data_IF_673827263445
#
_entry.id   IF_673827263445
#
_cell.length_a   1.000
_cell.length_b   1.000
_cell.length_c   1.000
_cell.angle_alpha   90.00
_cell.angle_beta   90.00
_cell.angle_gamma   90.00
#
_symmetry.space_group_name_H-M   'P 1'
#
loop_
_entity.id
_entity.type
_entity.pdbx_description
1 polymer ?
#
# COMPACT_ATOMS: atom_id res chain seq x y z
N UNK A 1 -7.92 -4.26 -10.07
CA UNK A 1 -6.92 -4.37 -9.03
C UNK A 1 -7.45 -3.84 -8.07
N UNK A 2 -7.51 -3.85 -6.54
CA UNK A 2 -7.53 -3.12 -5.07
C UNK A 2 -6.31 -3.68 -4.56
N UNK A 3 -5.42 -2.80 -3.68
CA UNK A 3 -4.80 -2.88 -2.82
C UNK A 3 -4.89 -1.96 -1.58
N UNK A 4 -5.07 -2.42 -0.93
CA UNK A 4 -5.50 -1.41 0.82
C UNK A 4 -3.79 -1.59 1.73
N UNK A 5 -3.64 -0.43 2.09
CA UNK A 5 -2.40 -0.72 3.21
C UNK A 5 -3.00 0.56 4.56
N UNK A 6 -2.46 0.19 5.52
CA UNK A 6 -2.68 0.70 6.58
C UNK A 6 -1.35 0.78 7.45
N UNK A 7 -0.93 2.42 7.42
CA UNK A 7 0.00 2.88 8.67
C UNK A 7 -0.30 3.12 9.98
N UNK A 8 -0.56 2.37 10.98
CA UNK A 8 -0.71 2.26 12.58
C UNK A 8 0.82 2.80 13.33
N UNK A 9 0.50 4.33 13.62
CA UNK A 9 1.26 4.91 14.35
C UNK A 9 0.68 5.21 15.83
N UNK A 10 1.56 5.34 17.06
CA UNK A 10 0.98 5.47 18.21
C UNK A 10 0.14 6.21 18.95
N UNK A 11 -0.16 7.55 17.67
CA UNK A 11 -1.20 8.54 17.41
C UNK A 11 -1.80 8.47 16.38
N UNK A 12 -1.95 7.88 15.39
CA UNK A 12 -2.14 8.16 14.12
C UNK A 12 -2.40 6.79 13.29
N UNK A 13 -3.77 6.55 12.76
CA UNK A 13 -4.36 5.34 11.71
C UNK A 13 -4.40 6.68 10.60
N UNK A 14 -3.29 6.30 9.27
CA UNK A 14 -3.49 6.45 8.06
C UNK A 14 -4.15 5.12 7.03
N UNK A 15 -4.20 5.51 6.36
CA UNK A 15 -4.67 4.60 5.14
C UNK A 15 -4.13 4.89 4.03
N UNK A 16 -3.92 3.82 2.72
CA UNK A 16 -3.69 3.99 1.53
C UNK A 16 -4.37 2.99 0.63
N UNK A 17 -4.61 3.15 0.03
CA UNK A 17 -5.58 2.24 -0.79
C UNK A 17 -5.39 2.91 -2.66
N UNK A 18 -5.46 1.64 -3.38
CA UNK A 18 -4.80 1.89 -4.52
C UNK A 18 -5.84 1.19 -5.34
N UNK A 19 -6.70 1.32 -6.44
CA UNK A 19 -7.39 0.52 -7.50
C UNK A 19 -6.85 0.99 -8.79
N UNK A 20 -7.00 -0.42 -9.28
CA UNK A 20 -6.28 -0.34 -10.84
C UNK A 20 -7.87 -0.11 -11.69
N UNK A 21 -7.80 0.19 -12.81
CA UNK A 21 -8.65 0.32 -13.80
C UNK A 21 -8.41 0.34 -14.96
N UNK A 22 -7.94 -0.70 -15.42
CA UNK A 22 -7.21 -0.66 -16.87
C UNK A 22 -6.13 0.17 -16.68
N UNK A 23 -6.19 1.10 -18.06
CA UNK A 23 -4.98 2.09 -17.86
C UNK A 23 -4.47 2.87 -17.03
N UNK A 24 -5.64 3.24 -15.77
CA UNK A 24 -5.89 4.01 -14.85
C UNK A 24 -5.80 3.07 -13.59
N UNK A 25 -5.05 4.36 -12.93
CA UNK A 25 -4.98 3.68 -11.50
C UNK A 25 -5.85 4.91 -10.01
N UNK A 26 -6.23 4.53 -9.34
CA UNK A 26 -7.03 5.64 -8.25
C UNK A 26 -6.29 5.19 -7.23
N UNK A 27 -5.87 6.31 -6.22
CA UNK A 27 -4.89 6.35 -5.07
C UNK A 27 -6.25 6.84 -4.12
N UNK A 28 -6.35 6.72 -3.41
CA UNK A 28 -6.81 7.07 -2.12
C UNK A 28 -6.49 7.38 -0.89
N UNK A 29 -6.14 8.06 -0.11
CA UNK A 29 -5.38 8.30 1.13
C UNK A 29 -5.62 9.25 1.84
N UNK A 30 -5.64 9.30 2.86
CA UNK A 30 -6.03 9.50 4.28
C UNK A 30 -5.93 9.00 5.72
N UNK A 31 -6.42 9.91 6.86
CA UNK A 31 -6.47 9.41 8.06
C UNK A 31 -7.50 8.88 8.55
N UNK A 32 -7.67 7.04 9.12
CA UNK A 32 -8.77 6.83 9.43
C UNK A 32 -9.52 7.63 10.37
N UNK A 33 -10.98 7.81 9.39
CA UNK A 33 -11.90 8.78 10.15
C UNK A 33 -12.18 10.02 9.54
N UNK A 34 -11.20 10.39 8.20
CA UNK A 34 -11.85 11.68 7.72
C UNK A 34 -11.70 10.85 6.41
N UNK A 35 -12.67 11.86 5.69
CA UNK A 35 -12.67 11.47 3.86
C UNK A 35 -11.55 11.20 3.24
N UNK A 36 -10.24 11.47 3.31
CA UNK A 36 -9.00 11.30 2.85
C UNK A 36 -9.39 12.15 1.37
N UNK A 37 -8.67 11.75 0.77
CA UNK A 37 -7.79 12.55 -0.46
C UNK A 37 -7.87 11.25 -1.59
N UNK A 38 -8.43 11.35 -2.97
CA UNK A 38 -8.51 10.45 -3.73
C UNK A 38 -7.43 11.43 -5.08
N UNK A 39 -6.38 10.24 -5.58
CA UNK A 39 -5.71 11.17 -6.91
C UNK A 39 -5.86 9.57 -8.02
N UNK A 40 -6.63 9.96 -9.04
CA UNK A 40 -6.66 9.39 -9.88
C UNK A 40 -5.63 9.83 -11.04
N UNK A 41 -4.93 8.88 -11.71
CA UNK A 41 -4.09 9.02 -12.60
C UNK A 41 -3.72 7.75 -13.58
N UNK A 42 -3.83 8.23 -14.90
CA UNK A 42 -4.11 7.41 -16.02
C UNK A 42 -2.47 7.10 -16.68
N UNK A 43 -2.26 6.38 -17.51
CA UNK A 43 -1.58 5.89 -18.11
C UNK A 43 -1.68 5.76 -19.91
N UNK A 44 -1.10 5.78 -20.22
CA UNK A 44 -1.26 5.38 -21.99
C UNK A 44 -0.92 3.66 -21.97
N UNK A 45 -0.49 3.02 -21.42
CA UNK A 45 -0.80 1.47 -21.36
C UNK A 45 -0.98 0.86 -20.01
N UNK A 46 -1.42 -0.26 -20.10
CA UNK A 46 -1.80 -0.76 -18.99
C UNK A 46 -0.95 -1.82 -18.14
N UNK A 47 0.36 -2.02 -18.87
CA UNK A 47 1.57 -2.60 -18.61
C UNK A 47 2.46 -1.90 -17.46
N UNK A 48 2.62 -0.21 -18.20
CA UNK A 48 2.94 1.16 -17.51
C UNK A 48 2.31 1.01 -15.70
N UNK A 49 0.90 0.90 -16.28
CA UNK A 49 0.04 1.22 -14.63
C UNK A 49 0.50 0.09 -13.54
N UNK A 50 0.16 -0.78 -14.27
CA UNK A 50 0.63 -2.16 -13.42
C UNK A 50 1.76 -2.06 -12.72
N UNK A 51 3.17 -1.78 -13.48
CA UNK A 51 4.41 -1.60 -13.23
C UNK A 51 4.29 -0.42 -12.16
N UNK A 52 4.14 0.54 -11.99
CA UNK A 52 3.65 1.91 -11.40
C UNK A 52 3.08 0.97 -10.17
N UNK A 53 2.13 0.64 -10.14
CA UNK A 53 1.50 -0.08 -9.15
C UNK A 53 2.53 -1.10 -8.21
N UNK A 54 2.50 -1.48 -8.38
CA UNK A 54 3.79 -2.75 -7.99
C UNK A 54 4.63 -2.12 -7.36
N UNK A 55 5.80 -1.22 -8.19
CA UNK A 55 6.84 -0.19 -7.59
C UNK A 55 5.86 0.70 -6.23
N UNK A 56 5.21 1.43 -6.16
CA UNK A 56 4.50 2.32 -5.35
C UNK A 56 4.08 1.19 -4.28
N UNK A 57 3.37 -0.23 -4.58
CA UNK A 57 3.03 -1.09 -2.63
C UNK A 57 4.57 -1.04 -2.40
N UNK A 58 5.76 -1.74 -3.51
CA UNK A 58 6.62 -2.45 -2.96
C UNK A 58 7.06 -1.03 -1.81
N UNK A 59 7.04 0.09 -2.27
CA UNK A 59 7.57 1.18 -1.71
C UNK A 59 7.18 2.00 -0.38
N UNK A 60 5.76 1.41 -0.46
CA UNK A 60 4.71 1.95 0.76
C UNK A 60 5.31 0.77 1.82
N UNK A 61 4.87 -0.76 1.36
CA UNK A 61 5.13 -1.76 2.35
C UNK A 61 6.82 -1.13 3.04
N UNK A 62 7.54 -0.84 2.41
CA UNK A 62 9.13 -0.52 2.87
C UNK A 62 9.43 0.26 4.00
N UNK A 63 8.06 1.48 3.34
CA UNK A 63 8.00 2.51 4.57
C UNK A 63 7.24 1.97 6.23
N UNK A 64 6.81 0.80 6.03
CA UNK A 64 6.14 0.23 7.43
C UNK A 64 4.78 0.15 6.97
N UNK A 65 4.17 0.39 6.72
CA UNK A 65 2.58 0.37 5.51
C UNK A 65 2.32 -1.18 5.59
N UNK A 66 1.28 -1.85 6.33
CA UNK A 66 0.77 -3.15 6.74
C UNK A 66 -0.17 -3.18 5.60
N UNK A 67 -0.11 -4.31 4.10
CA UNK A 67 -0.95 -4.55 3.87
C UNK A 67 -2.31 -5.05 4.41
N UNK A 68 -3.31 -4.92 4.51
CA UNK A 68 -4.44 -5.22 4.87
C UNK A 68 -4.68 -6.23 4.36
N UNK A 69 -5.01 -7.44 5.03
CA UNK A 69 -5.21 -8.90 4.66
C UNK A 69 -6.50 -9.03 3.76
N UNK A 70 -6.34 -8.30 2.20
CA UNK A 70 -7.46 -8.82 1.05
C UNK A 70 -6.52 -9.33 0.48
N UNK A 71 -6.37 -10.92 0.18
CA UNK A 71 -5.65 -11.74 -0.61
C UNK A 71 -5.44 -11.04 -1.93
N UNK A 72 -4.17 -10.66 -2.67
CA UNK A 72 -3.82 -10.72 -3.70
C UNK A 72 -2.33 -11.29 -4.02
N UNK A 73 -2.59 -12.68 -4.42
CA UNK A 73 -1.47 -13.75 -4.36
C UNK A 73 0.09 -12.60 -5.65
N UNK A 74 0.83 -12.51 -5.32
CA UNK A 74 2.28 -12.83 -5.84
C UNK A 74 3.58 -12.20 -4.75
N UNK A 75 4.28 -13.35 -4.69
CA UNK A 75 5.85 -13.17 -4.51
C UNK A 75 5.66 -12.90 -2.51
N UNK A 76 6.77 -13.23 -2.01
CA UNK A 76 6.93 -13.89 -0.84
C UNK A 76 8.04 -12.53 -0.49
N UNK A 77 8.21 -11.71 0.14
CA UNK A 77 9.14 -10.78 1.01
C UNK A 77 8.64 -10.84 2.21
N UNK A 78 8.76 -12.05 3.36
CA UNK A 78 8.82 -12.39 4.97
C UNK A 78 10.00 -11.75 5.10
N UNK A 79 10.39 -10.45 5.01
CA UNK A 79 11.53 -9.56 6.02
C UNK A 79 10.53 -10.08 7.04
N UNK A 80 10.45 -11.03 7.99
CA UNK A 80 10.42 -11.16 9.58
C UNK A 80 10.86 -9.84 10.33
N UNK A 81 9.96 -8.71 11.13
CA UNK A 81 9.99 -8.73 12.02
C UNK A 81 11.08 -9.17 13.06
N UNK A 82 11.46 -7.69 13.91
CA UNK A 82 12.39 -7.99 14.96
C UNK A 82 12.30 -9.02 16.40
N UNK A 83 13.47 -9.35 16.40
CA UNK A 83 13.53 -10.26 17.69
C UNK A 83 14.22 -9.04 18.35
N UNK A 84 13.46 -8.13 19.24
CA UNK A 84 14.20 -7.39 20.38
C UNK A 84 15.46 -7.81 21.09
N UNK A 85 16.05 -7.24 21.04
CA UNK A 85 17.52 -7.29 21.76
C UNK A 85 17.02 -6.93 23.56
N UNK A 86 17.33 -8.43 23.44
CA UNK A 86 17.31 -9.08 25.22
C UNK A 86 18.65 -8.36 25.93
N UNK A 87 18.95 -7.70 27.19
CA UNK A 87 19.84 -7.92 27.87
C UNK A 87 20.28 -8.96 28.67
N UNK A 88 21.24 -9.34 28.84
CA UNK A 88 21.34 -10.02 30.29
C UNK A 88 22.96 -10.31 30.12
#
# INVERSE_FOLDING_TARGET
MKHHLTYKDDKSDKFWNIEVSGTSFTVTYGKTGTAGQTSVKDFDTEEKCLKEVQKLLSEKLKKGYMEGEERASSAPVAKKMHRRKSRR
#
